data_IF_557902377759
#
_entry.id   IF_557902377759
#
_cell.length_a   1.000
_cell.length_b   1.000
_cell.length_c   1.000
_cell.angle_alpha   90.00
_cell.angle_beta   90.00
_cell.angle_gamma   90.00
#
_symmetry.space_group_name_H-M   'P 1'
#
loop_
_entity.id
_entity.type
_entity.pdbx_description
1 polymer ?
#
# COMPACT_ATOMS: atom_id res chain seq x y z
N UNK A 1 33.43 -1.49 -2.12
CA UNK A 1 32.44 -2.27 -2.17
C UNK A 1 31.22 -2.51 -3.84
N UNK A 2 30.83 -1.17 -3.90
CA UNK A 2 30.40 -1.00 -5.37
C UNK A 2 30.88 -1.72 -6.69
N UNK A 3 32.34 -1.00 -6.57
CA UNK A 3 33.05 -1.27 -7.60
C UNK A 3 33.50 -2.69 -7.58
N UNK A 4 33.42 -3.67 -6.98
CA UNK A 4 33.74 -5.39 -7.08
C UNK A 4 32.15 -5.61 -7.60
N UNK A 5 31.03 -5.31 -6.73
CA UNK A 5 29.97 -6.10 -6.94
C UNK A 5 29.30 -5.34 -8.49
N UNK A 6 29.56 -4.34 -9.61
CA UNK A 6 29.42 -3.82 -10.72
C UNK A 6 30.35 -4.75 -11.70
N UNK A 7 31.38 -5.22 -11.67
CA UNK A 7 32.52 -6.03 -12.63
C UNK A 7 31.92 -7.35 -12.51
N UNK A 8 30.97 -7.95 -11.33
CA UNK A 8 30.90 -9.50 -11.13
C UNK A 8 29.13 -9.08 -12.23
N UNK A 9 28.45 -8.32 -11.93
CA UNK A 9 27.13 -8.10 -12.56
C UNK A 9 26.44 -8.48 -11.38
N UNK A 10 26.55 -8.56 -10.13
CA UNK A 10 26.27 -8.93 -8.99
C UNK A 10 25.30 -7.93 -7.94
N UNK A 11 24.36 -8.33 -7.51
CA UNK A 11 23.38 -7.59 -6.89
C UNK A 11 23.18 -7.69 -5.21
N UNK A 12 23.83 -7.19 -4.43
CA UNK A 12 23.68 -7.66 -3.10
C UNK A 12 22.22 -7.11 -2.90
N UNK A 13 21.59 -8.44 -1.81
CA UNK A 13 20.63 -8.44 -0.85
C UNK A 13 20.41 -8.56 -0.16
N UNK A 14 20.75 -7.99 0.81
CA UNK A 14 21.05 -8.11 2.55
C UNK A 14 19.68 -8.33 3.16
N UNK A 15 19.16 -9.24 3.77
CA UNK A 15 18.65 -9.43 4.58
C UNK A 15 19.10 -9.81 6.50
N UNK A 16 18.60 -8.73 6.83
CA UNK A 16 18.69 -8.35 8.01
C UNK A 16 17.97 -9.17 8.95
N UNK A 17 17.92 -9.98 9.90
CA UNK A 17 17.35 -10.67 11.04
C UNK A 17 17.71 -9.92 12.40
N UNK A 18 16.91 -9.52 13.00
CA UNK A 18 17.09 -8.04 13.96
C UNK A 18 15.92 -8.42 14.97
N UNK A 19 16.39 -8.77 16.84
CA UNK A 19 14.99 -8.34 17.70
C UNK A 19 15.58 -7.42 18.46
N UNK A 20 14.93 -6.28 17.98
CA UNK A 20 14.84 -4.74 18.56
C UNK A 20 13.51 -3.99 17.90
N UNK A 21 13.73 -2.43 18.06
CA UNK A 21 12.56 -1.65 18.39
C UNK A 21 13.26 -0.62 16.95
N UNK A 22 14.56 -0.33 16.56
CA UNK A 22 14.83 0.22 15.58
C UNK A 22 14.29 -0.41 13.82
N UNK A 23 13.88 -1.60 13.76
CA UNK A 23 13.60 -2.56 12.82
C UNK A 23 12.50 -1.50 12.44
N UNK A 24 11.43 -1.62 13.82
CA UNK A 24 10.16 -0.68 13.24
C UNK A 24 10.56 0.69 13.51
N UNK A 25 11.03 1.53 13.52
CA UNK A 25 10.89 2.47 12.76
C UNK A 25 11.75 3.04 11.72
N UNK A 26 12.54 2.05 11.52
CA UNK A 26 12.68 1.95 9.71
C UNK A 26 11.55 1.48 8.87
N UNK A 27 11.04 0.50 9.29
CA UNK A 27 9.89 0.40 8.42
C UNK A 27 8.87 1.46 8.18
N UNK A 28 8.70 2.20 9.79
CA UNK A 28 7.72 3.15 9.83
C UNK A 28 8.23 4.28 8.93
N UNK A 29 9.79 4.81 8.87
CA UNK A 29 10.29 5.76 7.79
C UNK A 29 9.59 5.43 6.18
N UNK A 30 10.18 4.42 6.04
CA UNK A 30 9.52 3.83 4.76
C UNK A 30 8.32 3.83 4.04
N UNK A 31 7.50 3.41 4.76
CA UNK A 31 6.00 3.81 4.12
C UNK A 31 5.65 4.80 4.54
N UNK A 32 6.07 6.45 5.62
CA UNK A 32 5.89 7.54 5.69
C UNK A 32 6.27 8.18 4.17
N UNK A 33 7.12 7.65 4.00
CA UNK A 33 8.15 8.35 2.55
C UNK A 33 7.40 7.82 1.61
N UNK A 34 7.08 6.88 1.24
CA UNK A 34 5.84 6.22 0.33
C UNK A 34 4.34 6.88 0.19
N UNK A 35 3.46 6.93 1.57
CA UNK A 35 3.16 7.70 2.00
C UNK A 35 3.10 9.11 1.26
N UNK A 36 3.62 10.02 1.21
CA UNK A 36 4.23 11.25 1.29
C UNK A 36 4.45 11.59 -0.18
N UNK A 37 4.83 10.60 -0.78
CA UNK A 37 5.32 10.65 -2.14
C UNK A 37 3.86 10.58 -2.94
N UNK A 38 2.91 9.63 -2.72
CA UNK A 38 1.80 9.13 -3.29
C UNK A 38 0.86 10.15 -2.84
N UNK A 39 0.67 11.07 -1.59
CA UNK A 39 -0.04 12.03 -1.14
C UNK A 39 0.19 12.50 -2.25
N UNK A 40 1.65 13.60 -2.57
CA UNK A 40 1.77 14.90 -3.17
C UNK A 40 1.70 14.63 -5.05
N UNK A 41 1.74 13.57 -5.19
CA UNK A 41 1.49 13.35 -6.56
C UNK A 41 -0.21 12.91 -6.87
N UNK A 42 -1.08 12.47 -6.17
CA UNK A 42 -2.39 12.53 -6.66
C UNK A 42 -2.60 14.13 -5.93
N UNK A 43 -1.93 14.88 -5.29
CA UNK A 43 -2.75 16.14 -5.06
C UNK A 43 -2.39 17.25 -6.50
N UNK A 44 -1.05 16.72 -6.52
CA UNK A 44 -0.82 17.52 -8.04
C UNK A 44 -1.46 16.75 -9.35
N UNK A 45 -2.50 15.75 -8.96
CA UNK A 45 -3.80 15.18 -10.01
C UNK A 45 -5.13 16.03 -9.80
N UNK A 46 -5.07 16.62 -8.60
CA UNK A 46 -6.46 17.13 -8.44
C UNK A 46 -7.22 16.07 -7.47
N UNK A 47 -6.13 15.42 -6.65
CA UNK A 47 -7.20 14.80 -5.67
C UNK A 47 -7.09 15.07 -4.11
N UNK A 48 -8.16 15.46 -3.40
CA UNK A 48 -8.37 15.96 -2.28
C UNK A 48 -7.61 14.95 -1.35
N UNK A 49 -6.14 14.86 -0.58
CA UNK A 49 -6.19 14.05 -0.01
C UNK A 49 -6.10 14.06 1.58
N UNK A 50 -6.27 13.02 2.48
CA UNK A 50 -6.50 12.58 4.05
C UNK A 50 -5.68 11.62 4.48
N UNK A 51 -4.54 11.76 5.15
CA UNK A 51 -3.79 10.92 5.76
C UNK A 51 -3.96 9.96 6.58
N UNK A 52 -3.94 8.82 7.59
CA UNK A 52 -3.89 8.31 8.65
C UNK A 52 -6.01 8.26 9.02
N UNK A 53 -6.31 8.17 8.41
CA UNK A 53 -8.04 8.13 8.32
C UNK A 53 -7.85 6.85 9.47
N UNK A 54 -8.21 7.19 10.79
CA UNK A 54 -9.15 6.08 11.54
C UNK A 54 -10.47 6.18 11.55
N UNK A 55 -11.51 5.38 11.75
CA UNK A 55 -12.63 5.01 11.83
C UNK A 55 -12.42 3.53 13.24
N UNK A 56 -14.17 3.80 13.29
CA UNK A 56 -14.82 2.71 14.39
C UNK A 56 -16.30 3.01 13.87
N UNK A 57 -16.85 1.81 13.62
CA UNK A 57 -18.28 1.43 13.14
C UNK A 57 -18.62 0.24 13.27
N UNK A 58 -20.01 0.40 14.01
CA UNK A 58 -20.39 -1.04 15.09
C UNK A 58 -19.43 -1.90 14.92
N UNK A 59 -18.18 -2.57 15.44
CA UNK A 59 -17.70 -2.67 16.30
C UNK A 59 -16.30 -3.22 15.08
N UNK A 60 -16.07 -2.74 13.82
CA UNK A 60 -15.45 -2.38 13.16
C UNK A 60 -14.19 -1.24 13.33
N UNK A 61 -13.24 -1.80 13.81
CA UNK A 61 -11.66 -0.53 14.28
C UNK A 61 -11.04 -0.35 12.69
N UNK A 62 -10.15 0.48 12.48
CA UNK A 62 -9.11 0.35 11.67
C UNK A 62 -8.28 1.78 11.53
N UNK A 63 -7.29 1.89 10.55
CA UNK A 63 -6.64 3.17 9.85
C UNK A 63 -6.96 2.71 8.49
N UNK A 64 -7.13 4.00 7.59
CA UNK A 64 -6.93 3.65 6.30
C UNK A 64 -5.67 4.75 5.77
N UNK A 65 -4.41 4.56 4.97
CA UNK A 65 -3.33 4.72 5.01
C UNK A 65 -3.42 6.34 4.11
N UNK A 66 -4.11 6.07 3.00
CA UNK A 66 -4.41 7.39 2.43
C UNK A 66 -5.97 7.08 2.11
N UNK A 67 -6.95 8.42 2.25
CA UNK A 67 -8.17 8.49 1.50
C UNK A 67 -8.04 9.14 0.67
N UNK A 68 -8.52 9.98 -0.58
CA UNK A 68 -8.11 10.55 -1.58
C UNK A 68 -9.66 10.64 -2.37
N UNK A 69 -9.90 11.79 -2.44
CA UNK A 69 -11.72 12.39 -3.40
C UNK A 69 -11.18 13.02 -4.36
N UNK A 70 -11.89 13.06 -5.45
CA UNK A 70 -11.04 13.73 -7.00
C UNK A 70 -12.74 14.56 -7.29
N UNK A 71 -12.73 15.98 -6.89
CA UNK A 71 -14.32 16.94 -6.69
C UNK A 71 -15.22 16.22 -8.50
N UNK A 72 -14.40 16.35 -9.20
CA UNK A 72 -14.98 16.62 -10.85
C UNK A 72 -15.36 14.69 -11.11
N UNK A 73 -14.62 13.98 -10.91
CA UNK A 73 -15.35 12.47 -11.14
C UNK A 73 -16.02 12.06 -9.86
N UNK A 74 -16.05 12.58 -8.89
CA UNK A 74 -17.35 11.93 -7.26
C UNK A 74 -16.36 10.72 -7.26
N UNK A 75 -15.24 10.25 -7.57
CA UNK A 75 -14.62 9.16 -6.79
C UNK A 75 -13.57 9.18 -5.70
N UNK A 76 -13.81 8.51 -4.85
CA UNK A 76 -13.28 7.67 -3.77
C UNK A 76 -11.97 6.69 -3.56
N UNK A 77 -10.84 7.20 -3.76
CA UNK A 77 -9.41 5.86 -3.68
C UNK A 77 -9.86 5.75 -2.12
N UNK A 78 -10.09 4.24 -2.11
CA UNK A 78 -9.10 3.93 -0.35
C UNK A 78 -7.46 3.14 -0.90
N UNK A 79 -6.91 3.90 0.08
CA UNK A 79 -5.25 3.12 -0.72
C UNK A 79 -4.87 2.83 0.73
N UNK A 80 -4.32 1.60 0.49
CA UNK A 80 -3.35 1.09 1.40
C UNK A 80 -2.31 1.51 0.77
N UNK A 81 -0.81 1.68 1.42
CA UNK A 81 0.43 1.75 1.14
C UNK A 81 1.27 0.34 1.64
N UNK A 82 2.06 -0.40 0.72
CA UNK A 82 3.11 -1.31 1.33
C UNK A 82 4.25 -1.04 0.69
N UNK A 83 5.01 -1.64 1.74
CA UNK A 83 6.52 -1.70 1.16
C UNK A 83 7.02 -3.27 1.30
N UNK A 84 6.14 -3.95 1.52
CA UNK A 84 6.19 -5.60 1.04
C UNK A 84 4.74 -6.58 1.26
N UNK A 85 5.15 -7.39 -0.06
CA UNK A 85 3.90 -8.32 0.57
C UNK A 85 4.04 -9.61 1.17
N UNK A 86 3.80 -9.23 2.41
CA UNK A 86 3.82 -10.45 3.69
C UNK A 86 2.36 -11.42 3.69
N UNK A 87 1.21 -10.74 3.84
CA UNK A 87 0.25 -11.29 3.83
C UNK A 87 -0.99 -11.02 3.14
N UNK A 88 -1.07 -11.67 2.09
CA UNK A 88 -2.11 -11.52 1.33
C UNK A 88 -3.94 -11.88 1.11
N UNK A 89 -3.73 -12.30 1.96
CA UNK A 89 -5.34 -13.14 2.54
C UNK A 89 -6.09 -11.36 3.76
N UNK A 90 -4.84 -10.88 4.87
CA UNK A 90 -5.84 -10.17 5.37
C UNK A 90 -5.29 -8.91 4.85
N UNK A 91 -4.52 -9.00 3.85
CA UNK A 91 -4.89 -7.32 2.87
C UNK A 91 -5.90 -7.20 2.04
N UNK A 92 -6.15 -7.62 1.19
CA UNK A 92 -7.25 -8.46 0.89
C UNK A 92 -9.03 -8.44 1.61
N UNK A 93 -8.93 -8.92 2.61
CA UNK A 93 -10.00 -8.92 3.44
C UNK A 93 -9.86 -7.08 4.64
N UNK A 94 -8.67 -6.66 4.97
CA UNK A 94 -8.48 -5.56 5.46
C UNK A 94 -9.55 -4.75 3.94
N UNK A 95 -8.72 -4.10 2.99
CA UNK A 95 -9.20 -3.58 1.70
C UNK A 95 -11.12 -3.72 1.38
N UNK A 96 -11.20 -5.01 1.21
CA UNK A 96 -12.95 -4.94 1.43
C UNK A 96 -13.62 -4.36 2.30
N UNK A 97 -13.23 -4.86 3.86
CA UNK A 97 -13.97 -3.78 4.65
C UNK A 97 -13.61 -2.23 4.62
N UNK A 98 -12.73 -2.11 4.14
CA UNK A 98 -12.47 -0.70 4.18
C UNK A 98 -12.98 0.21 2.99
N UNK A 99 -13.32 -0.55 1.45
CA UNK A 99 -14.38 -0.14 0.52
C UNK A 99 -15.28 -0.11 1.17
N UNK A 100 -16.02 -1.09 1.84
CA UNK A 100 -17.22 -1.14 2.56
C UNK A 100 -17.70 0.23 3.21
N UNK A 101 -16.50 0.78 4.12
CA UNK A 101 -16.69 1.67 5.02
C UNK A 101 -16.45 3.03 4.27
N UNK A 102 -15.34 2.84 3.29
CA UNK A 102 -15.03 4.48 3.12
C UNK A 102 -16.52 5.39 2.66
N UNK A 103 -17.36 4.88 2.23
CA UNK A 103 -18.38 6.30 1.92
C UNK A 103 -19.26 7.11 2.77
N UNK A 104 -19.19 6.11 4.35
CA UNK A 104 -19.68 6.85 5.33
C UNK A 104 -18.24 7.37 6.43
N UNK A 105 -17.12 7.08 6.01
CA UNK A 105 -15.92 7.56 6.49
C UNK A 105 -15.78 8.71 6.30
N UNK A 106 -15.90 9.10 4.67
CA UNK A 106 -16.42 9.93 4.08
C UNK A 106 -16.83 11.53 4.71
N UNK A 107 -17.78 11.18 4.83
CA UNK A 107 -19.21 11.81 4.35
C UNK A 107 -18.88 13.19 5.70
N UNK A 108 -17.79 12.85 7.04
CA UNK A 108 -18.05 13.72 7.38
C UNK A 108 -17.03 14.96 6.85
N UNK A 109 -16.34 14.46 6.06
CA UNK A 109 -15.10 15.52 5.21
C UNK A 109 -16.05 16.59 3.44
N UNK A 110 -17.43 16.33 4.16
CA UNK A 110 -18.57 16.93 2.62
C UNK A 110 -18.12 16.34 1.66
N UNK A 111 -17.79 15.25 1.27
CA UNK A 111 -17.63 14.70 0.43
C UNK A 111 -18.14 14.06 -0.46
N UNK A 112 -18.49 14.46 -1.88
CA UNK A 112 -19.97 14.04 -2.66
C UNK A 112 -19.29 12.80 -3.19
N UNK A 113 -19.29 11.68 -2.58
CA UNK A 113 -18.48 10.29 -2.91
C UNK A 113 -19.80 9.70 -4.11
N UNK A 114 -19.42 9.57 -5.21
CA UNK A 114 -20.50 8.83 -6.44
C UNK A 114 -19.71 7.25 -6.57
N UNK A 115 -18.58 6.94 -6.20
CA UNK A 115 -17.78 5.61 -6.38
C UNK A 115 -16.63 5.60 -5.77
N UNK A 116 -16.63 4.16 -5.26
CA UNK A 116 -15.17 4.04 -4.25
C UNK A 116 -14.22 2.68 -5.27
N UNK A 117 -13.16 3.19 -4.98
CA UNK A 117 -12.25 2.26 -6.27
C UNK A 117 -11.13 2.27 -4.83
N UNK A 118 -11.05 0.81 -4.04
CA UNK A 118 -9.92 -0.09 -3.74
C UNK A 118 -8.64 0.59 -4.46
N UNK A 119 -7.43 0.87 -3.30
CA UNK A 119 -6.22 1.35 -4.43
C UNK A 119 -5.35 0.22 -3.25
N UNK A 120 -4.00 -0.33 -3.80
CA UNK A 120 -2.58 -0.70 -3.15
C UNK A 120 -1.81 -0.44 -4.29
N UNK A 121 -0.70 0.39 -3.29
CA UNK A 121 0.36 0.84 -3.95
C UNK A 121 1.97 0.26 -3.07
N UNK A 122 2.43 -0.38 -3.81
CA UNK A 122 3.77 -1.00 -3.17
C UNK A 122 4.74 -0.26 -3.75
N UNK A 123 5.61 -0.15 -3.04
CA UNK A 123 6.99 0.51 -3.12
C UNK A 123 7.78 -0.37 -4.31
N UNK A 124 8.11 0.44 -5.37
CA UNK A 124 8.96 -0.19 -5.99
C UNK A 124 9.65 -1.76 -5.78
N UNK A 125 9.80 -3.10 -6.18
CA UNK A 125 10.45 -3.59 -5.93
C UNK A 125 10.34 -5.08 -6.66
N UNK A 126 11.42 -5.76 -6.87
CA UNK A 126 11.65 -6.19 -7.61
C UNK A 126 10.52 -7.65 -7.31
N UNK A 127 11.31 -8.08 -5.98
CA UNK A 127 10.72 -9.48 -5.23
C UNK A 127 9.30 -9.13 -4.99
N UNK A 128 8.89 -8.14 -4.63
CA UNK A 128 6.98 -7.76 -4.53
C UNK A 128 6.06 -8.06 -5.47
N UNK A 129 7.26 -7.62 -6.93
CA UNK A 129 6.57 -7.85 -8.49
C UNK A 129 6.41 -9.24 -8.49
N UNK A 130 7.70 -9.98 -8.22
CA UNK A 130 7.67 -11.45 -8.76
C UNK A 130 6.80 -12.59 -7.83
N UNK A 131 6.23 -12.22 -6.60
CA UNK A 131 5.42 -12.58 -5.94
C UNK A 131 3.75 -12.14 -6.30
N UNK A 132 3.66 -10.96 -6.50
CA UNK A 132 2.45 -10.35 -7.03
C UNK A 132 2.46 -11.63 -8.50
N UNK A 133 2.97 -11.41 -8.84
CA UNK A 133 2.96 -12.11 -9.85
C UNK A 133 2.48 -13.53 -10.08
N UNK A 134 3.19 -14.13 -9.02
CA UNK A 134 3.00 -15.80 -8.83
C UNK A 134 1.37 -16.11 -8.47
N UNK A 135 0.52 -14.58 -7.56
CA UNK A 135 -0.58 -14.82 -6.56
C UNK A 135 -1.39 -13.75 -7.65
N UNK A 136 -1.00 -13.56 -9.17
CA UNK A 136 -1.59 -12.53 -9.49
C UNK A 136 -3.86 -12.72 -9.58
N UNK A 137 -4.18 -14.09 -9.64
CA UNK A 137 -5.73 -13.85 -9.72
C UNK A 137 -6.63 -13.95 -8.44
N UNK A 138 -5.47 -13.91 -7.36
CA UNK A 138 -5.94 -13.38 -6.13
C UNK A 138 -6.40 -11.48 -6.31
N UNK A 139 -5.61 -10.95 -6.96
CA UNK A 139 -5.94 -9.59 -7.36
C UNK A 139 -6.93 -9.36 -8.21
N UNK A 140 -7.49 -10.52 -9.34
CA UNK A 140 -8.29 -10.05 -10.12
C UNK A 140 -9.51 -8.87 -9.65
N UNK A 141 -9.81 -8.52 -8.99
CA UNK A 141 -10.27 -7.66 -8.48
C UNK A 141 -9.64 -5.82 -8.34
N UNK A 142 -8.43 -5.98 -8.85
CA UNK A 142 -7.89 -5.09 -9.02
C UNK A 142 -8.04 -4.74 -10.65
N UNK A 143 -8.19 -3.93 -11.20
CA UNK A 143 -8.74 -4.56 -12.70
C UNK A 143 -7.42 -3.64 -13.24
N UNK A 144 -6.75 -2.79 -12.74
CA UNK A 144 -6.23 -1.70 -13.62
C UNK A 144 -4.60 -1.78 -12.54
N UNK A 145 -3.50 -2.03 -13.31
CA UNK A 145 -2.38 -2.09 -12.64
C UNK A 145 -1.27 -1.65 -13.49
N UNK A 146 0.25 -0.92 -12.36
CA UNK A 146 0.77 -0.80 -13.02
C UNK A 146 0.28 0.86 -14.11
N UNK A 147 1.04 0.80 -15.04
CA UNK A 147 0.84 2.32 -15.73
C UNK A 147 -0.31 2.11 -16.40
N UNK A 148 -1.33 1.41 -16.49
CA UNK A 148 -2.98 1.40 -16.65
C UNK A 148 -3.65 2.25 -15.21
N UNK A 149 -3.25 1.41 -14.43
CA UNK A 149 -3.52 2.29 -13.14
C UNK A 149 -3.03 3.73 -13.22
N UNK A 150 -1.85 3.78 -12.96
CA UNK A 150 -1.08 5.46 -12.98
C UNK A 150 -2.57 6.50 -14.51
N UNK A 151 -2.27 6.16 -15.19
CA UNK A 151 -2.81 6.71 -16.39
C UNK A 151 -4.57 6.96 -16.05
N UNK A 152 -5.17 5.67 -15.61
CA UNK A 152 -6.44 6.23 -14.80
C UNK A 152 -6.64 7.12 -13.95
N UNK A 153 -5.52 7.02 -12.28
CA UNK A 153 -5.81 7.70 -11.21
C UNK A 153 -5.25 9.10 -11.21
N UNK A 154 -4.68 9.19 -12.88
CA UNK A 154 -3.86 10.64 -13.07
C UNK A 154 -5.33 11.36 -13.55
N UNK A 155 -5.84 10.38 -14.14
CA UNK A 155 -7.44 11.12 -15.04
C UNK A 155 -8.64 10.53 -15.12
N UNK A 156 -9.18 10.29 -13.26
CA UNK A 156 -10.39 9.58 -13.19
C UNK A 156 -11.34 9.91 -14.33
N UNK A 157 -12.06 8.59 -15.06
CA UNK A 157 -13.48 9.42 -15.52
C UNK A 157 -14.11 8.74 -14.98
N UNK A 158 -15.47 9.38 -15.17
CA UNK A 158 -17.02 9.10 -14.58
C UNK A 158 -17.47 7.95 -15.64
N UNK A 159 -16.65 7.87 -15.97
CA UNK A 159 -17.15 6.06 -17.17
C UNK A 159 -18.29 5.62 -16.30
N UNK A 160 -19.26 5.04 -17.63
CA UNK A 160 -19.92 4.21 -16.78
C UNK A 160 -19.18 2.61 -15.81
N UNK A 161 -18.34 2.71 -16.12
CA UNK A 161 -17.72 1.70 -15.45
C UNK A 161 -16.66 1.96 -15.15
N UNK A 162 -15.84 2.05 -13.68
CA UNK A 162 -15.01 2.54 -13.31
C UNK A 162 -14.04 1.33 -13.26
N UNK A 163 -13.02 1.30 -13.01
CA UNK A 163 -12.04 -0.14 -12.01
C UNK A 163 -12.72 -0.24 -11.03
N UNK A 164 -12.75 -1.92 -10.77
CA UNK A 164 -13.04 -2.01 -9.39
C UNK A 164 -12.23 -2.45 -8.47
N UNK A 165 -10.59 -2.10 -8.72
CA UNK A 165 -9.10 -1.43 -8.11
C UNK A 165 -8.57 -1.53 -8.69
N UNK A 166 -7.15 -0.68 -8.41
CA UNK A 166 -6.16 -0.22 -8.98
C UNK A 166 -4.91 -0.94 -7.89
N UNK A 167 -3.61 -1.40 -9.08
CA UNK A 167 -2.86 -1.62 -7.99
C UNK A 167 -1.53 -0.98 -8.85
N UNK A 168 -0.71 -0.22 -8.31
CA UNK A 168 0.80 0.52 -8.85
C UNK A 168 1.37 0.33 -8.50
N UNK A 169 2.95 0.26 -8.82
CA UNK A 169 4.38 0.18 -7.46
C UNK A 169 4.89 1.92 -7.75
N UNK A 170 5.40 2.25 -6.59
CA UNK A 170 6.02 3.63 -6.99
C UNK A 170 7.41 3.28 -6.26
N UNK A 171 8.16 3.93 -6.96
CA UNK A 171 9.60 4.19 -6.76
C UNK A 171 9.72 5.48 -5.94
N UNK A 172 10.69 5.44 -4.95
CA UNK A 172 11.10 6.57 -4.10
C UNK A 172 12.54 7.03 -5.30
N UNK A 173 12.73 8.52 -5.04
CA UNK A 173 13.85 8.26 -6.07
C UNK A 173 15.11 8.79 -5.45
N UNK A 174 15.15 8.80 -3.33
CA UNK A 174 16.14 8.34 -2.54
C UNK A 174 16.28 7.87 -1.77
N UNK A 175 15.72 7.02 -1.70
CA UNK A 175 15.60 6.19 -0.69
C UNK A 175 16.32 4.81 -0.63
N UNK A 176 17.38 4.84 -0.25
CA UNK A 176 18.27 3.53 0.28
C UNK A 176 17.32 3.07 1.33
N UNK A 177 16.10 2.48 0.89
CA UNK A 177 15.04 1.51 1.69
C UNK A 177 16.09 0.10 1.78
N UNK A 178 16.75 -0.23 3.03
CA UNK A 178 17.06 -1.02 3.98
C UNK A 178 15.71 -1.53 4.00
N UNK A 179 15.32 -3.04 3.09
CA UNK A 179 14.46 -3.93 3.72
C UNK A 179 14.18 -4.77 4.36
N UNK A 180 13.98 -4.67 5.62
CA UNK A 180 13.42 -5.91 6.33
C UNK A 180 12.46 -6.69 6.87
N UNK A 181 12.29 -7.83 6.63
CA UNK A 181 11.28 -8.77 6.42
C UNK A 181 11.15 -9.24 7.80
N UNK A 182 10.55 -8.66 8.84
CA UNK A 182 10.30 -9.17 10.21
C UNK A 182 9.47 -10.09 9.88
N UNK A 183 9.72 -11.74 10.24
CA UNK A 183 9.20 -12.53 10.79
C UNK A 183 8.88 -13.01 12.00
N UNK A 184 7.84 -12.22 12.44
CA UNK A 184 7.87 -13.32 14.26
C UNK A 184 8.10 -14.36 14.60
N UNK A 185 9.15 -14.94 14.47
CA UNK A 185 8.81 -16.47 15.30
C UNK A 185 8.74 -15.94 16.74
N UNK A 186 7.43 -16.88 17.46
CA UNK A 186 7.19 -17.10 18.63
C UNK A 186 8.69 -18.15 19.18
N UNK A 187 9.43 -18.06 20.22
CA UNK A 187 9.88 -19.15 20.26
C UNK A 187 8.96 -19.45 21.59
N UNK A 188 8.12 -20.68 21.48
CA UNK A 188 7.54 -21.47 22.65
C UNK A 188 8.22 -22.08 23.48
N UNK A 189 8.24 -21.09 25.37
CA UNK A 189 9.02 -21.99 26.14
C UNK A 189 8.76 -23.12 26.06
N UNK A 190 9.41 -24.11 25.99
CA UNK A 190 8.97 -25.26 26.78
C UNK A 190 9.86 -25.47 28.20
N UNK A 191 8.37 -25.98 28.55
CA UNK A 191 8.42 -26.17 30.06
C UNK A 191 9.84 -26.98 30.23
N UNK A 192 10.43 -27.01 31.37
CA UNK A 192 11.28 -27.73 31.98
C UNK A 192 10.48 -28.14 33.37
N UNK A 193 10.14 -29.24 33.37
CA UNK A 193 10.07 -29.83 35.02
C UNK A 193 11.10 -29.79 35.52
N UNK A 194 11.12 -30.47 36.89
CA UNK A 194 12.58 -30.29 37.58
C UNK A 194 11.46 -30.01 38.86
#
# INVERSE_FOLDING_TARGET
>A
MEAILAALGARLDARLSWSGTDLDRLIDAGHAALSASVKQRLEGWGWVVRVEVSYSHFGERGRIDLLAWHPVAHVLLVIEIKTDLVDVQALLGAMDVRARLAPGIAAPFGWQVGRVVPAIVFLEDRTTRRRLDRLSGLFDRYSLRGQAAIGWVRRPSAARHPPSGVLWFRALPNARVVRISGQRVRLSHARRAG
#
